data_IF_019457864987
#
_entry.id   IF_019457864987
#
_cell.length_a   1.000
_cell.length_b   1.000
_cell.length_c   1.000
_cell.angle_alpha   90.00
_cell.angle_beta   90.00
_cell.angle_gamma   90.00
#
_symmetry.space_group_name_H-M   'P 1'
#
loop_
_entity.id
_entity.type
_entity.pdbx_description
1 polymer ?
#
# COMPACT_ATOMS: atom_id res chain seq x y z
N UNK A 1 -25.73 -82.66 -67.47
CA UNK A 1 -27.11 -81.80 -66.75
C UNK A 1 -27.04 -82.01 -65.24
N UNK A 2 -27.36 -83.07 -64.61
CA UNK A 2 -27.30 -82.86 -63.28
C UNK A 2 -25.77 -82.48 -62.76
N UNK A 3 -25.05 -82.30 -62.66
CA UNK A 3 -23.32 -81.72 -61.98
C UNK A 3 -23.05 -80.10 -62.39
N UNK A 4 -23.34 -79.81 -63.70
CA UNK A 4 -24.00 -78.54 -64.34
C UNK A 4 -24.75 -77.68 -63.17
N UNK A 5 -25.83 -78.15 -63.26
CA UNK A 5 -26.87 -77.39 -62.02
C UNK A 5 -26.35 -77.63 -60.77
N UNK A 6 -26.00 -78.74 -60.25
CA UNK A 6 -25.21 -78.61 -59.42
C UNK A 6 -24.17 -77.33 -58.30
N UNK A 7 -23.48 -77.20 -59.88
CA UNK A 7 -22.28 -75.77 -59.91
C UNK A 7 -22.43 -74.92 -59.28
N UNK A 8 -23.96 -74.24 -60.42
CA UNK A 8 -24.38 -73.25 -60.24
C UNK A 8 -24.99 -72.86 -59.24
N UNK A 9 -25.97 -73.67 -58.51
CA UNK A 9 -26.26 -73.61 -57.26
C UNK A 9 -25.04 -73.34 -56.20
N UNK A 10 -24.17 -73.85 -56.28
CA UNK A 10 -23.11 -73.80 -55.10
C UNK A 10 -22.49 -72.43 -55.46
N UNK A 11 -22.12 -71.94 -56.37
CA UNK A 11 -21.75 -70.93 -56.64
C UNK A 11 -22.99 -69.54 -56.60
N UNK A 12 -24.07 -69.91 -56.56
CA UNK A 12 -25.15 -68.88 -55.84
C UNK A 12 -25.53 -68.60 -54.73
N UNK A 13 -24.81 -70.27 -53.85
CA UNK A 13 -25.05 -70.21 -52.36
C UNK A 13 -23.55 -69.09 -51.64
N UNK A 14 -22.44 -69.65 -52.15
CA UNK A 14 -21.08 -69.12 -52.04
C UNK A 14 -21.50 -67.31 -52.29
N UNK A 15 -21.69 -67.29 -53.20
CA UNK A 15 -22.16 -65.43 -53.19
C UNK A 15 -23.15 -65.08 -52.27
N UNK A 16 -24.05 -65.56 -52.21
CA UNK A 16 -25.51 -65.21 -51.39
C UNK A 16 -24.65 -65.02 -49.70
N UNK A 17 -23.65 -66.03 -49.24
CA UNK A 17 -22.99 -66.26 -47.99
C UNK A 17 -22.07 -64.98 -47.45
N UNK A 18 -21.25 -64.31 -49.04
CA UNK A 18 -20.19 -63.83 -48.95
C UNK A 18 -21.13 -62.21 -49.13
N UNK A 19 -22.20 -62.06 -49.87
CA UNK A 19 -22.81 -61.15 -49.41
C UNK A 19 -23.57 -61.02 -47.94
N UNK A 20 -23.89 -61.51 -47.59
CA UNK A 20 -24.46 -61.55 -45.88
C UNK A 20 -23.08 -61.17 -44.58
N UNK A 21 -22.44 -61.94 -44.97
CA UNK A 21 -20.77 -61.20 -44.31
C UNK A 21 -20.51 -59.73 -44.68
N UNK A 22 -20.89 -59.47 -45.75
CA UNK A 22 -20.21 -57.96 -46.25
C UNK A 22 -21.25 -57.04 -45.36
N UNK A 23 -22.51 -57.34 -45.69
CA UNK A 23 -24.12 -56.69 -44.97
C UNK A 23 -23.65 -56.92 -43.52
N UNK A 24 -23.36 -57.88 -43.07
CA UNK A 24 -22.93 -57.93 -41.32
C UNK A 24 -21.96 -56.88 -41.10
N UNK A 25 -20.52 -56.85 -41.71
CA UNK A 25 -19.62 -56.01 -41.12
C UNK A 25 -20.41 -54.56 -41.68
N UNK A 26 -21.10 -54.37 -42.57
CA UNK A 26 -21.59 -52.60 -42.72
C UNK A 26 -22.59 -52.59 -41.87
N UNK A 27 -23.29 -53.41 -41.05
CA UNK A 27 -23.90 -52.73 -40.27
C UNK A 27 -23.31 -52.70 -38.55
N UNK A 28 -22.49 -53.36 -38.81
CA UNK A 28 -20.65 -53.10 -37.44
C UNK A 28 -20.43 -51.89 -37.60
N UNK A 29 -20.12 -51.04 -39.05
CA UNK A 29 -19.38 -49.92 -39.09
C UNK A 29 -20.69 -48.83 -38.80
N UNK A 30 -21.64 -48.79 -39.47
CA UNK A 30 -22.88 -48.30 -39.28
C UNK A 30 -23.19 -47.61 -37.61
N UNK A 31 -23.01 -48.63 -36.94
CA UNK A 31 -23.14 -48.18 -35.21
C UNK A 31 -22.17 -47.95 -34.68
N UNK A 32 -20.45 -47.98 -35.12
CA UNK A 32 -19.75 -47.13 -35.01
C UNK A 32 -19.69 -45.34 -35.55
N UNK A 33 -19.56 -45.62 -36.83
CA UNK A 33 -20.61 -43.98 -37.30
C UNK A 33 -21.46 -43.52 -36.30
N UNK A 34 -22.31 -43.98 -35.79
CA UNK A 34 -23.28 -43.89 -35.51
C UNK A 34 -23.29 -43.21 -33.91
N UNK A 35 -21.94 -43.95 -33.21
CA UNK A 35 -21.42 -43.73 -32.16
C UNK A 35 -20.89 -42.19 -32.26
N UNK A 36 -19.96 -42.35 -33.02
CA UNK A 36 -18.96 -40.90 -33.32
C UNK A 36 -19.45 -39.83 -33.34
N UNK A 37 -21.12 -39.89 -34.38
CA UNK A 37 -21.59 -38.65 -34.71
C UNK A 37 -22.31 -38.38 -33.41
N UNK A 38 -22.68 -39.24 -32.10
CA UNK A 38 -22.89 -38.50 -31.35
C UNK A 38 -21.93 -38.29 -29.99
N UNK A 39 -20.90 -38.59 -29.99
CA UNK A 39 -19.64 -37.53 -29.46
C UNK A 39 -19.49 -36.69 -30.26
N UNK A 40 -19.34 -36.44 -31.28
CA UNK A 40 -19.15 -35.52 -32.25
C UNK A 40 -20.13 -34.37 -31.76
N UNK A 41 -21.28 -34.39 -31.61
CA UNK A 41 -22.39 -33.82 -31.24
C UNK A 41 -21.94 -33.10 -29.25
N UNK A 42 -21.69 -34.13 -28.84
CA UNK A 42 -21.56 -33.57 -27.62
C UNK A 42 -19.98 -32.32 -27.46
N UNK A 43 -18.82 -32.91 -28.13
CA UNK A 43 -17.94 -31.92 -28.38
C UNK A 43 -18.46 -30.47 -28.77
N UNK A 44 -19.42 -30.68 -29.66
CA UNK A 44 -19.79 -29.26 -30.26
C UNK A 44 -20.49 -28.42 -29.35
N UNK A 45 -21.36 -29.41 -28.31
CA UNK A 45 -21.85 -28.68 -27.46
C UNK A 45 -20.40 -28.33 -26.33
N UNK A 46 -19.56 -29.04 -25.67
CA UNK A 46 -18.29 -28.54 -25.00
C UNK A 46 -17.49 -27.20 -25.40
N UNK A 47 -17.54 -27.40 -27.13
CA UNK A 47 -17.16 -25.98 -27.70
C UNK A 47 -17.89 -25.00 -27.35
N UNK A 48 -19.23 -24.70 -27.83
CA UNK A 48 -20.06 -23.80 -27.10
C UNK A 48 -19.91 -23.11 -25.71
N UNK A 49 -20.08 -24.17 -24.89
CA UNK A 49 -19.89 -23.81 -23.64
C UNK A 49 -18.89 -22.99 -22.75
N UNK A 50 -17.41 -23.40 -23.51
CA UNK A 50 -16.02 -23.09 -23.43
C UNK A 50 -16.27 -21.72 -23.86
N UNK A 51 -16.49 -21.34 -25.78
CA UNK A 51 -17.07 -20.26 -25.68
C UNK A 51 -17.58 -18.93 -24.78
N UNK A 52 -18.67 -19.37 -24.59
CA UNK A 52 -19.78 -18.24 -23.53
C UNK A 52 -19.03 -18.17 -22.31
N UNK A 53 -18.20 -19.28 -21.78
CA UNK A 53 -16.89 -18.97 -21.06
C UNK A 53 -16.09 -18.14 -21.05
N UNK A 54 -15.38 -18.04 -22.05
CA UNK A 54 -14.26 -17.28 -22.68
C UNK A 54 -14.90 -15.79 -22.81
N UNK A 55 -16.32 -15.63 -23.17
CA UNK A 55 -16.92 -14.65 -23.59
C UNK A 55 -17.56 -13.56 -21.97
N UNK A 56 -17.44 -14.69 -21.32
CA UNK A 56 -17.61 -13.73 -19.35
C UNK A 56 -15.99 -13.46 -18.58
N UNK A 57 -15.65 -14.57 -19.02
CA UNK A 57 -14.19 -13.59 -18.85
C UNK A 57 -13.42 -12.97 -19.38
N UNK A 58 -13.97 -12.36 -20.52
CA UNK A 58 -13.40 -11.11 -21.65
C UNK A 58 -14.07 -9.94 -20.96
N UNK A 59 -15.10 -10.37 -20.33
CA UNK A 59 -16.00 -9.10 -19.48
C UNK A 59 -15.87 -8.77 -18.13
N UNK A 60 -15.37 -10.00 -17.20
CA UNK A 60 -15.04 -9.73 -16.15
C UNK A 60 -13.26 -9.20 -16.00
N UNK A 61 -12.38 -9.76 -17.00
CA UNK A 61 -11.23 -9.02 -17.04
C UNK A 61 -11.56 -7.39 -17.63
N UNK A 62 -12.25 -6.92 -18.10
CA UNK A 62 -12.58 -5.52 -18.87
C UNK A 62 -13.21 -4.68 -17.71
N UNK A 63 -13.78 -5.22 -16.73
CA UNK A 63 -14.57 -4.94 -15.63
C UNK A 63 -13.22 -4.49 -14.40
N UNK A 64 -11.75 -5.36 -14.47
CA UNK A 64 -11.44 -5.15 -13.42
C UNK A 64 -10.27 -4.15 -13.88
N UNK A 65 -9.88 -4.24 -15.38
CA UNK A 65 -9.03 -3.34 -15.74
C UNK A 65 -9.66 -1.68 -15.49
N UNK A 66 -10.68 -1.43 -14.95
CA UNK A 66 -11.62 -0.39 -14.89
C UNK A 66 -11.01 0.05 -13.28
N UNK A 67 -11.77 -0.97 -12.37
CA UNK A 67 -11.92 -1.14 -11.49
C UNK A 67 -10.02 -0.28 -11.17
N UNK A 68 -9.24 -1.33 -11.29
CA UNK A 68 -7.78 -1.26 -11.19
C UNK A 68 -7.41 -0.03 -11.82
N UNK A 69 -8.06 0.91 -12.59
CA UNK A 69 -7.53 2.46 -13.62
C UNK A 69 -8.38 3.09 -12.24
N UNK A 70 -9.39 3.06 -11.67
CA UNK A 70 -10.04 4.24 -10.20
C UNK A 70 -9.17 4.11 -9.36
N UNK A 71 -8.84 2.70 -8.75
CA UNK A 71 -7.88 2.42 -7.93
C UNK A 71 -6.57 3.22 -7.48
N UNK A 72 -5.77 3.05 -8.82
CA UNK A 72 -4.49 3.68 -9.19
C UNK A 72 -4.84 6.12 -8.67
N UNK A 73 -6.18 5.74 -9.24
CA UNK A 73 -6.37 7.44 -9.18
C UNK A 73 -6.60 7.87 -7.97
N UNK A 74 -7.73 7.21 -6.76
CA UNK A 74 -7.93 6.87 -5.53
C UNK A 74 -6.08 7.12 -4.75
N UNK A 75 -5.53 6.25 -4.78
CA UNK A 75 -4.16 6.25 -4.37
C UNK A 75 -3.11 7.51 -4.99
N UNK A 76 -3.29 7.76 -5.72
CA UNK A 76 -2.94 9.45 -6.12
C UNK A 76 -3.09 10.59 -5.50
N UNK A 77 -4.36 10.25 -5.48
CA UNK A 77 -5.48 11.98 -4.42
C UNK A 77 -4.92 11.83 -3.06
N UNK A 78 -4.60 10.38 -2.24
CA UNK A 78 -4.33 9.82 -1.33
C UNK A 78 -2.78 10.71 -0.63
N UNK A 79 -1.94 9.99 -2.15
CA UNK A 79 -0.86 10.99 -1.53
C UNK A 79 -0.48 12.19 -1.78
N UNK A 80 -0.96 13.01 -2.26
CA UNK A 80 -1.55 14.19 -2.01
C UNK A 80 -2.16 15.03 -0.86
N UNK A 81 -3.41 14.22 -0.77
CA UNK A 81 -3.55 14.81 0.37
C UNK A 81 -2.36 14.08 1.87
N UNK A 82 -1.88 13.39 1.85
CA UNK A 82 -0.66 13.21 2.48
C UNK A 82 0.40 14.16 2.83
N UNK A 83 0.62 14.40 1.79
CA UNK A 83 2.06 15.36 1.85
C UNK A 83 1.62 17.04 1.87
N UNK A 84 0.38 17.56 1.37
CA UNK A 84 -0.88 18.32 2.03
C UNK A 84 -0.71 18.33 3.55
N UNK A 85 -1.09 17.32 4.14
CA UNK A 85 -1.13 17.21 5.96
C UNK A 85 0.40 17.18 6.28
N UNK A 86 1.35 16.55 5.59
CA UNK A 86 2.68 16.73 6.21
C UNK A 86 3.01 18.38 6.09
N UNK A 87 2.64 18.92 4.99
CA UNK A 87 3.08 20.41 4.96
C UNK A 87 2.42 21.17 6.06
N UNK A 88 1.07 21.20 6.46
CA UNK A 88 0.07 21.69 7.21
C UNK A 88 1.00 21.40 8.55
N UNK A 89 1.37 20.11 9.25
CA UNK A 89 2.11 20.19 10.48
C UNK A 89 2.97 20.36 10.65
N UNK A 90 3.92 20.84 9.56
CA UNK A 90 5.15 21.91 9.54
C UNK A 90 4.68 22.81 9.40
N UNK A 91 4.09 23.71 9.14
CA UNK A 91 3.67 24.93 9.03
C UNK A 91 2.73 25.25 10.40
N UNK A 92 2.19 24.26 11.41
CA UNK A 92 1.70 25.12 12.30
C UNK A 92 2.00 24.70 13.73
N UNK A 93 3.70 24.04 13.63
CA UNK A 93 4.63 23.29 14.08
C UNK A 93 6.09 24.32 13.82
N UNK A 94 5.55 25.58 13.14
CA UNK A 94 6.44 26.61 12.97
C UNK A 94 7.44 27.16 14.53
N UNK A 95 8.30 26.41 14.95
CA UNK A 95 8.88 26.49 16.13
C UNK A 95 9.46 27.99 16.48
N UNK A 96 9.58 29.20 15.12
CA UNK A 96 10.11 30.03 14.93
C UNK A 96 9.06 31.28 15.70
N UNK A 97 7.89 30.94 15.52
CA UNK A 97 7.03 31.87 15.72
C UNK A 97 6.59 31.95 16.93
N UNK A 98 6.51 30.34 17.50
CA UNK A 98 6.04 30.33 18.91
C UNK A 98 7.33 30.38 19.84
N UNK A 99 8.50 30.48 19.14
CA UNK A 99 9.95 31.18 20.07
C UNK A 99 10.40 32.90 19.90
N UNK A 100 9.83 33.43 19.00
CA UNK A 100 9.40 35.05 18.84
C UNK A 100 8.49 35.43 19.90
N UNK A 101 7.51 34.93 20.13
CA UNK A 101 6.39 35.39 21.09
C UNK A 101 6.98 35.16 22.44
N UNK A 102 7.81 34.15 22.54
CA UNK A 102 8.26 33.31 24.08
C UNK A 102 9.70 34.91 24.20
N UNK A 103 10.66 34.80 23.54
CA UNK A 103 11.33 35.93 23.61
C UNK A 103 10.89 37.05 23.46
N UNK A 104 10.00 37.89 23.16
CA UNK A 104 9.22 39.38 22.91
C UNK A 104 8.45 39.13 24.58
N UNK A 105 8.06 38.03 24.71
CA UNK A 105 7.67 37.94 26.41
C UNK A 105 8.91 38.12 27.60
N UNK A 106 9.74 37.45 26.75
CA UNK A 106 11.32 37.21 27.88
C UNK A 106 12.06 38.68 27.75
N UNK A 107 11.85 39.56 26.63
CA UNK A 107 12.69 40.55 26.81
C UNK A 107 11.68 42.00 27.75
N UNK A 108 11.10 41.37 28.20
CA UNK A 108 10.12 42.27 29.15
C UNK A 108 10.97 42.34 30.89
N UNK A 109 11.79 40.45 30.98
CA UNK A 109 12.53 40.03 32.28
C UNK A 109 13.49 40.70 32.48
N UNK A 110 13.37 41.82 33.62
CA UNK A 110 14.33 42.80 34.42
C UNK A 110 15.15 42.82 35.68
N UNK A 111 13.28 42.31 36.19
CA UNK A 111 12.90 42.23 37.71
C UNK A 111 13.59 40.80 37.88
N UNK A 112 14.28 40.60 39.03
CA UNK A 112 14.18 39.38 39.87
C UNK A 112 13.15 38.25 39.91
N UNK A 113 11.72 38.98 40.01
CA UNK A 113 10.76 38.40 40.04
C UNK A 113 9.97 38.25 38.99
N UNK A 114 10.93 38.89 37.50
CA UNK A 114 10.31 38.69 36.48
C UNK A 114 10.04 37.28 36.42
N UNK A 115 8.55 36.45 35.62
CA UNK A 115 8.72 35.12 35.56
C UNK A 115 9.07 35.21 34.05
N UNK A 116 10.09 34.25 33.53
CA UNK A 116 10.39 33.98 32.24
C UNK A 116 9.53 32.65 31.81
N UNK A 117 9.98 32.68 30.72
CA UNK A 117 9.15 31.44 29.58
C UNK A 117 9.42 30.87 29.37
N UNK A 118 9.63 29.39 29.27
CA UNK A 118 10.90 28.57 28.74
C UNK A 118 10.47 28.19 27.46
N UNK A 119 11.00 28.59 25.89
CA UNK A 119 10.60 27.94 24.74
C UNK A 119 10.53 26.42 24.94
N UNK A 120 9.34 25.78 24.11
CA UNK A 120 9.00 23.88 24.38
C UNK A 120 9.37 23.39 23.22
N UNK A 121 9.89 22.66 23.22
CA UNK A 121 10.27 21.77 21.70
C UNK A 121 9.67 20.63 21.88
N UNK A 122 8.67 20.41 20.54
CA UNK A 122 7.60 19.26 20.32
C UNK A 122 8.34 18.09 21.12
N UNK A 123 7.80 17.14 21.70
CA UNK A 123 8.22 15.78 21.93
C UNK A 123 9.26 15.58 22.42
N UNK A 124 9.35 16.51 23.18
CA UNK A 124 11.32 16.91 24.41
C UNK A 124 10.65 17.22 25.60
N UNK A 125 10.91 16.76 26.81
CA UNK A 125 10.30 16.75 27.66
C UNK A 125 11.19 18.39 28.40
N UNK A 126 11.16 18.83 28.84
CA UNK A 126 11.33 20.17 29.51
C UNK A 126 11.95 19.46 30.93
N UNK A 127 13.42 20.39 30.96
CA UNK A 127 13.73 19.94 32.27
C UNK A 127 13.21 20.31 33.61
N UNK A 128 13.02 19.68 34.24
CA UNK A 128 12.21 19.81 35.59
C UNK A 128 12.81 20.51 36.71
N UNK A 129 13.27 21.77 36.52
CA UNK A 129 13.92 22.35 37.73
C UNK A 129 12.46 23.59 38.12
N UNK A 130 12.70 23.92 39.20
CA UNK A 130 12.40 25.02 39.86
C UNK A 130 12.82 26.62 39.26
N UNK A 131 12.98 26.84 38.29
CA UNK A 131 13.45 27.86 37.79
C UNK A 131 12.41 28.71 36.68
N UNK A 132 11.44 29.10 37.97
CA UNK A 132 10.17 30.35 36.79
C UNK A 132 10.66 31.75 37.16
N UNK A 133 11.37 32.38 37.33
CA UNK A 133 11.71 33.63 37.66
C UNK A 133 13.39 34.15 37.24
N UNK A 134 13.17 35.31 36.71
CA UNK A 134 14.97 36.07 36.51
C UNK A 134 16.00 35.59 37.49
N UNK A 135 15.46 35.67 38.55
CA UNK A 135 16.23 36.20 40.05
C UNK A 135 16.93 34.27 40.34
N UNK A 136 16.22 33.44 40.16
CA UNK A 136 16.29 31.83 40.21
C UNK A 136 17.20 31.69 38.38
N UNK A 137 16.61 32.03 37.66
CA UNK A 137 17.29 31.73 36.24
C UNK A 137 18.75 32.26 36.42
N UNK A 138 19.37 33.50 37.13
CA UNK A 138 20.98 34.35 37.59
C UNK A 138 21.62 33.52 38.20
N UNK A 139 20.91 32.53 39.36
CA UNK A 139 21.35 32.01 40.51
C UNK A 139 21.77 30.31 40.30
N UNK A 140 21.34 30.12 38.83
CA UNK A 140 21.14 28.95 38.56
C UNK A 140 22.48 27.80 38.35
N UNK A 141 22.63 26.63 39.07
CA UNK A 141 23.87 25.84 38.58
C UNK A 141 24.16 25.59 37.51
N UNK A 142 26.00 25.20 36.91
CA UNK A 142 25.83 24.73 36.10
C UNK A 142 25.46 23.60 35.85
N UNK A 143 25.20 22.52 36.70
CA UNK A 143 24.55 21.26 36.45
C UNK A 143 23.15 21.66 35.62
N UNK A 144 21.92 22.20 36.20
CA UNK A 144 20.92 22.96 35.64
C UNK A 144 21.09 23.67 34.54
N UNK A 145 22.19 24.35 34.17
CA UNK A 145 22.19 25.45 32.85
C UNK A 145 22.46 24.45 31.66
N UNK A 146 23.42 23.26 32.01
CA UNK A 146 23.54 22.49 31.11
C UNK A 146 22.73 21.43 30.65
N UNK A 147 21.37 21.09 31.52
CA UNK A 147 20.48 20.48 31.28
C UNK A 147 19.11 20.86 30.22
N UNK A 148 19.61 22.51 30.70
CA UNK A 148 18.71 23.24 29.40
C UNK A 148 19.16 23.34 28.25
N UNK A 149 20.68 23.51 28.18
CA UNK A 149 21.57 23.75 27.19
C UNK A 149 21.56 22.29 25.81
N UNK A 150 21.30 21.06 26.54
CA UNK A 150 20.96 20.12 25.72
C UNK A 150 19.81 19.85 25.71
N UNK A 151 18.65 20.35 26.09
CA UNK A 151 17.62 20.47 25.82
C UNK A 151 17.31 20.92 24.53
N UNK A 152 17.89 22.10 24.37
CA UNK A 152 18.11 23.19 23.33
C UNK A 152 18.69 22.68 22.07
N UNK A 153 19.77 21.70 22.31
CA UNK A 153 21.14 21.13 21.98
C UNK A 153 22.07 22.61 21.27
N UNK A 154 22.13 23.36 22.31
CA UNK A 154 23.68 24.48 22.31
C UNK A 154 24.88 23.52 23.11
N UNK A 155 25.53 24.64 22.32
CA UNK A 155 26.82 24.09 23.14
C UNK A 155 27.64 24.37 24.50
N UNK A 156 27.81 23.75 25.01
CA UNK A 156 28.34 23.78 26.42
C UNK A 156 29.56 24.66 26.71
N UNK A 157 29.73 25.95 27.80
CA UNK A 157 30.96 26.79 27.38
C UNK A 157 31.63 26.57 28.82
N UNK A 158 33.11 26.95 29.18
CA UNK A 158 33.76 26.81 29.78
C UNK A 158 33.17 26.58 30.70
N UNK A 159 32.28 27.86 31.20
CA UNK A 159 31.75 28.21 32.72
C UNK A 159 30.52 28.83 32.74
N UNK A 160 29.97 28.33 33.84
CA UNK A 160 28.09 28.41 34.66
C UNK A 160 27.64 30.13 33.90
N UNK A 161 28.78 30.84 33.53
CA UNK A 161 28.12 32.28 33.53
C UNK A 161 28.26 32.27 32.13
N UNK A 162 28.87 31.76 31.03
CA UNK A 162 28.82 31.74 29.54
C UNK A 162 27.60 30.71 29.21
N UNK A 163 27.51 29.67 29.96
CA UNK A 163 26.36 28.78 29.86
C UNK A 163 25.10 29.52 29.76
N UNK A 164 25.28 29.99 31.04
CA UNK A 164 23.47 30.80 31.43
C UNK A 164 23.62 32.57 30.42
N UNK A 165 24.34 33.10 29.77
CA UNK A 165 24.28 33.98 29.07
C UNK A 165 23.85 33.91 28.05
N UNK A 166 24.70 32.22 27.16
CA UNK A 166 24.04 32.11 26.19
C UNK A 166 22.34 31.27 26.11
N UNK A 167 22.11 30.65 27.35
CA UNK A 167 20.73 30.06 27.42
C UNK A 167 19.97 31.90 27.35
N UNK A 168 20.08 32.83 28.25
CA UNK A 168 19.85 34.10 28.68
C UNK A 168 19.82 34.65 26.64
N UNK A 169 20.28 34.78 25.70
CA UNK A 169 20.39 34.86 24.93
C UNK A 169 19.33 34.40 23.40
N UNK A 170 19.25 32.83 23.89
CA UNK A 170 18.68 31.69 23.35
C UNK A 170 16.84 32.41 23.06
N UNK A 171 16.85 32.49 24.74
CA UNK A 171 15.57 32.59 25.69
C UNK A 171 14.96 34.30 25.43
N UNK A 172 15.87 35.28 24.69
CA UNK A 172 15.21 36.43 24.49
C UNK A 172 15.07 37.23 25.87
N UNK A 173 15.95 37.15 27.29
CA UNK A 173 15.69 37.27 28.05
C UNK A 173 17.22 38.52 28.16
N UNK A 174 16.84 39.92 28.78
CA UNK A 174 18.29 41.23 28.29
C UNK A 174 18.91 40.56 29.67
N UNK A 175 19.20 39.87 30.18
CA UNK A 175 19.91 39.71 31.79
C UNK A 175 21.38 39.48 30.85
N UNK A 176 22.50 41.06 31.41
CA UNK A 176 23.89 40.59 31.80
C UNK A 176 24.68 40.31 32.91
N UNK A 177 24.51 38.98 32.53
CA UNK A 177 25.35 38.05 33.50
C UNK A 177 26.99 38.32 34.29
#
# INVERSE_FOLDING_TARGET
MAQQTTNKINEFADTSIRAFEELRELSSDIANISTVARENARFIQTLADINNQLTLLRTDVATLRTDVATVRTDVATVRTDVATVRTDMNSHFDVSEHKALIRMSNASCVRNNSRINWIIIPNRNLPQHRISNLGQFSRMSNVIALSYLEYYNLAQRNTVRENRKQLAQFLGIPVII
#
